data_IF_113868794671
#
_entry.id   IF_113868794671
#
_cell.length_a   1.000
_cell.length_b   1.000
_cell.length_c   1.000
_cell.angle_alpha   90.00
_cell.angle_beta   90.00
_cell.angle_gamma   90.00
#
_symmetry.space_group_name_H-M   'P 1'
#
loop_
_entity.id
_entity.type
_entity.pdbx_description
1 polymer ?
#
# COMPACT_ATOMS: atom_id res chain seq x y z
N UNK A 1 11.22 -5.39 -15.24
CA UNK A 1 11.57 -6.06 -13.64
C UNK A 1 11.41 -7.21 -13.21
N UNK A 2 12.39 -7.39 -12.31
CA UNK A 2 11.79 -8.94 -11.73
C UNK A 2 11.43 -8.89 -10.22
N UNK A 3 10.57 -9.74 -9.87
CA UNK A 3 9.91 -9.68 -8.55
C UNK A 3 9.79 -10.97 -8.20
N UNK A 4 10.58 -11.32 -6.76
CA UNK A 4 10.13 -12.36 -6.35
C UNK A 4 9.75 -12.76 -4.86
N UNK A 5 8.61 -13.40 -4.57
CA UNK A 5 8.45 -13.36 -3.02
C UNK A 5 9.33 -14.26 -2.10
N UNK A 6 9.71 -14.00 -1.85
CA UNK A 6 10.66 -14.51 -0.28
C UNK A 6 9.53 -15.64 0.80
N UNK A 7 9.19 -16.76 0.64
CA UNK A 7 9.09 -17.48 1.48
C UNK A 7 9.99 -18.27 2.26
N UNK A 8 10.34 -18.06 3.46
CA UNK A 8 11.24 -19.85 4.41
C UNK A 8 10.17 -20.79 4.07
N UNK A 9 10.99 -21.78 3.59
CA UNK A 9 10.52 -23.55 3.90
C UNK A 9 9.76 -23.86 5.31
N UNK A 10 8.83 -23.99 5.33
CA UNK A 10 7.69 -24.53 6.33
C UNK A 10 6.73 -23.54 6.55
N UNK A 11 6.88 -22.08 6.67
CA UNK A 11 6.44 -21.23 7.03
C UNK A 11 4.89 -21.16 6.41
N UNK A 12 3.93 -21.10 7.33
CA UNK A 12 2.40 -20.92 7.22
C UNK A 12 2.11 -19.86 5.61
N UNK A 13 1.49 -19.34 5.08
CA UNK A 13 1.36 -18.44 3.83
C UNK A 13 1.17 -17.07 4.48
N UNK A 14 1.87 -16.04 4.01
CA UNK A 14 1.46 -14.62 4.56
C UNK A 14 -0.15 -14.12 4.10
N UNK A 15 -0.27 -13.57 4.88
CA UNK A 15 -1.79 -13.17 4.19
C UNK A 15 -2.07 -11.73 4.47
N UNK A 16 -2.42 -10.96 3.55
CA UNK A 16 -2.12 -9.36 2.79
C UNK A 16 -0.66 -8.96 3.38
N UNK A 17 0.03 -9.55 3.47
CA UNK A 17 1.76 -8.99 3.05
C UNK A 17 2.42 -10.01 2.55
N UNK A 18 3.99 -10.02 1.95
CA UNK A 18 4.94 -10.69 1.45
C UNK A 18 5.83 -10.77 3.21
N UNK A 19 6.40 -12.22 3.36
CA UNK A 19 7.11 -12.11 4.56
C UNK A 19 8.16 -11.32 3.67
N UNK A 20 8.96 -11.63 2.62
CA UNK A 20 9.98 -10.49 2.02
C UNK A 20 9.98 -10.44 0.51
N UNK A 21 10.54 -9.43 0.22
CA UNK A 21 10.01 -9.56 -1.90
C UNK A 21 12.00 -9.18 -1.91
N UNK A 22 12.30 -10.07 -3.17
CA UNK A 22 13.59 -9.92 -3.94
C UNK A 22 13.35 -9.33 -5.37
N UNK A 23 14.64 -7.90 -5.28
CA UNK A 23 13.76 -7.39 -6.71
C UNK A 23 15.11 -6.76 -7.47
N UNK A 24 15.17 -6.26 -9.02
CA UNK A 24 16.13 -5.85 -9.87
C UNK A 24 15.23 -4.82 -10.27
N UNK A 25 15.41 -3.82 -10.21
CA UNK A 25 15.79 -2.43 -11.44
C UNK A 25 15.66 -1.15 -10.74
N UNK A 26 14.83 -0.18 -11.33
CA UNK A 26 15.08 0.89 -10.92
C UNK A 26 14.39 1.11 -9.36
N UNK A 27 14.78 2.37 -8.42
CA UNK A 27 14.63 2.12 -7.06
C UNK A 27 13.73 3.16 -6.71
N UNK A 28 12.42 3.55 -6.75
CA UNK A 28 11.62 4.42 -6.79
C UNK A 28 11.34 4.51 -5.54
N UNK A 29 12.00 5.98 -4.51
CA UNK A 29 11.32 5.58 -2.91
C UNK A 29 9.83 7.40 -2.94
N UNK A 30 9.07 6.65 -2.72
CA UNK A 30 7.68 7.42 -2.40
C UNK A 30 7.99 8.05 -0.94
N UNK A 31 8.12 9.52 -0.93
CA UNK A 31 7.25 10.12 0.34
C UNK A 31 6.16 9.96 0.85
N UNK A 32 6.38 9.79 1.99
CA UNK A 32 4.69 9.91 3.09
C UNK A 32 3.72 10.15 2.97
N UNK A 33 2.46 9.11 1.52
CA UNK A 33 1.64 10.45 1.92
C UNK A 33 0.56 10.35 2.61
N UNK A 34 -0.32 10.92 2.56
CA UNK A 34 -2.00 11.08 3.27
C UNK A 34 -3.37 11.41 2.65
N UNK A 35 -4.54 11.73 3.26
CA UNK A 35 -5.53 11.54 2.69
C UNK A 35 -5.96 12.89 1.89
N UNK A 36 -5.33 13.40 1.82
CA UNK A 36 -5.37 14.93 0.74
C UNK A 36 -5.12 14.93 -0.55
N UNK A 37 -5.83 15.59 -1.11
CA UNK A 37 -6.20 16.03 -2.88
C UNK A 37 -4.78 16.32 -3.20
N UNK A 38 -5.02 16.62 -4.25
CA UNK A 38 -3.62 17.41 -5.25
C UNK A 38 -3.31 18.94 -4.92
N UNK A 39 -4.41 19.62 -4.20
CA UNK A 39 -4.48 20.67 -3.74
C UNK A 39 -4.18 20.64 -2.80
N UNK A 40 -3.87 19.97 -1.59
CA UNK A 40 -3.08 19.49 -0.39
C UNK A 40 -4.75 19.94 0.58
N UNK A 41 -5.48 19.31 0.53
CA UNK A 41 -6.89 19.66 1.13
C UNK A 41 -7.02 18.53 1.70
N UNK A 42 -7.73 18.13 2.76
CA UNK A 42 -8.44 16.48 3.30
C UNK A 42 -10.06 16.98 2.86
N UNK A 43 -10.67 16.20 2.02
CA UNK A 43 -12.05 16.01 1.29
C UNK A 43 -12.96 15.18 2.67
N UNK A 44 -12.29 14.74 3.61
CA UNK A 44 -13.40 14.31 4.58
C UNK A 44 -12.43 13.87 5.95
N UNK A 45 -12.78 13.69 6.70
CA UNK A 45 -12.50 13.05 7.98
C UNK A 45 -12.40 11.41 8.03
N UNK A 46 -13.25 11.05 7.12
CA UNK A 46 -13.55 9.74 7.33
C UNK A 46 -12.34 8.47 6.88
N UNK A 47 -11.75 8.03 8.14
CA UNK A 47 -10.72 7.29 7.54
C UNK A 47 -10.65 6.15 6.51
N UNK A 48 -11.24 5.68 6.37
CA UNK A 48 -11.59 4.91 4.89
C UNK A 48 -11.31 5.52 3.71
N UNK A 49 -11.89 6.68 3.45
CA UNK A 49 -12.14 7.87 2.22
C UNK A 49 -10.55 8.27 2.52
N UNK A 50 -9.25 8.73 3.49
CA UNK A 50 -8.68 9.37 3.26
C UNK A 50 -7.95 7.80 3.09
N UNK A 51 -7.96 7.03 3.58
CA UNK A 51 -7.26 5.84 3.13
C UNK A 51 -7.19 5.37 1.87
N UNK A 52 -8.32 5.91 0.88
CA UNK A 52 -8.56 4.98 -0.56
C UNK A 52 -7.58 6.59 -1.20
N UNK A 53 -7.81 8.09 -0.74
CA UNK A 53 -7.21 8.77 -1.18
C UNK A 53 -5.82 9.11 -1.13
N UNK A 54 -5.15 8.22 0.15
CA UNK A 54 -3.57 8.30 0.19
C UNK A 54 -3.41 6.85 -0.62
N UNK A 55 -4.09 6.07 -0.83
CA UNK A 55 -3.32 5.11 -1.73
C UNK A 55 -3.84 5.67 -3.02
N UNK A 56 -4.33 6.22 -3.74
CA UNK A 56 -4.56 7.28 -4.92
C UNK A 56 -3.79 7.58 -5.37
N UNK A 57 -2.91 9.00 -4.01
CA UNK A 57 -1.62 9.42 -4.05
C UNK A 57 -0.39 8.76 -3.98
N UNK A 58 -0.03 7.32 -3.73
CA UNK A 58 0.52 6.90 -3.92
C UNK A 58 1.18 6.24 -5.43
N UNK A 59 -0.20 5.67 -6.01
CA UNK A 59 -0.58 5.34 -7.11
C UNK A 59 0.32 6.16 -8.19
N UNK A 60 -0.36 7.58 -7.90
CA UNK A 60 0.06 8.06 -8.72
C UNK A 60 1.67 9.00 -8.88
N UNK A 61 2.33 8.71 -7.99
CA UNK A 61 3.45 9.03 -7.83
C UNK A 61 4.51 7.80 -8.52
N UNK A 62 3.66 6.86 -8.29
CA UNK A 62 4.96 5.37 -8.84
C UNK A 62 4.18 5.47 -10.43
N UNK A 63 3.29 6.12 -10.75
CA UNK A 63 2.69 5.88 -12.24
C UNK A 63 3.54 7.14 -13.02
N UNK A 64 3.99 8.49 -12.23
CA UNK A 64 4.42 9.59 -12.79
C UNK A 64 6.07 9.43 -12.97
N UNK A 65 6.63 7.43 -12.55
CA UNK A 65 7.91 7.20 -12.54
C UNK A 65 7.69 6.04 -13.47
N UNK A 66 6.98 5.77 -13.96
CA UNK A 66 6.35 4.73 -15.03
C UNK A 66 6.44 3.47 -14.35
N UNK A 67 6.02 3.61 -13.09
CA UNK A 67 5.53 2.10 -12.54
C UNK A 67 4.30 1.98 -11.56
N UNK A 68 3.64 1.06 -11.24
CA UNK A 68 2.96 0.62 -10.69
C UNK A 68 2.59 -0.20 -9.60
N UNK A 69 1.40 -0.02 -8.55
CA UNK A 69 1.33 -1.07 -7.70
C UNK A 69 1.85 -2.55 -7.11
N UNK A 70 1.72 -3.32 -8.82
CA UNK A 70 2.51 -4.25 -9.13
C UNK A 70 4.14 -4.82 -9.00
N UNK A 71 4.25 -3.24 -8.90
CA UNK A 71 6.06 -3.24 -8.64
C UNK A 71 6.39 -2.94 -7.36
N UNK A 72 5.84 -2.74 -6.34
CA UNK A 72 6.10 -2.04 -5.00
C UNK A 72 6.36 -3.37 -4.31
N UNK A 73 7.48 -3.13 -3.13
CA UNK A 73 8.59 -4.25 -2.76
C UNK A 73 8.35 -4.04 -0.82
N UNK A 74 7.86 -2.76 -0.72
CA UNK A 74 7.97 -2.38 0.78
C UNK A 74 6.60 -1.62 0.66
N UNK A 75 5.90 -1.61 1.63
CA UNK A 75 4.72 -0.19 2.72
C UNK A 75 5.02 -0.35 3.95
N UNK A 76 4.68 0.93 4.10
CA UNK A 76 4.71 1.23 5.99
C UNK A 76 3.72 2.14 6.25
N UNK A 77 2.52 1.46 6.40
CA UNK A 77 1.27 2.35 7.28
C UNK A 77 1.65 2.77 8.92
N UNK A 78 1.68 3.76 8.58
CA UNK A 78 1.31 4.66 10.06
C UNK A 78 -0.21 5.23 10.03
N UNK A 79 -1.07 4.62 11.07
CA UNK A 79 -2.23 4.78 11.51
C UNK A 79 -2.17 5.62 13.15
N UNK A 80 -3.45 6.14 13.05
CA UNK A 80 -3.27 7.17 14.21
C UNK A 80 -3.84 6.23 15.57
N UNK A 81 -5.35 5.56 14.73
CA UNK A 81 -5.90 4.41 15.77
C UNK A 81 -5.67 3.35 15.39
N UNK A 82 -5.52 2.60 16.04
CA UNK A 82 -5.53 1.01 15.76
C UNK A 82 -6.69 0.20 16.27
N UNK A 83 -7.64 0.78 17.23
CA UNK A 83 -8.86 0.34 16.97
C UNK A 83 -10.09 0.39 15.52
N UNK A 84 -10.23 1.62 15.52
CA UNK A 84 -11.13 1.89 14.03
C UNK A 84 -10.28 1.02 12.71
N UNK A 85 -9.00 1.20 12.93
CA UNK A 85 -8.33 0.36 11.97
C UNK A 85 -8.54 -1.15 11.74
N UNK A 86 -8.69 -1.78 12.81
CA UNK A 86 -9.38 -3.07 13.18
C UNK A 86 -10.72 -3.65 12.91
N UNK A 87 -11.36 -2.34 13.37
CA UNK A 87 -12.59 -2.41 14.07
C UNK A 87 -13.21 -2.79 12.17
N UNK A 88 -12.92 -1.94 10.76
CA UNK A 88 -12.92 -1.47 9.46
C UNK A 88 -12.19 -2.04 8.64
N UNK A 89 -11.73 -3.23 8.70
CA UNK A 89 -10.83 -4.07 7.69
C UNK A 89 -11.33 -4.62 6.68
N UNK A 90 -12.88 -4.94 6.69
CA UNK A 90 -13.13 -5.41 5.37
C UNK A 90 -13.47 -4.33 4.34
N UNK A 91 -13.96 -3.21 4.98
CA UNK A 91 -13.76 -1.49 4.19
C UNK A 91 -12.51 -1.39 3.42
N UNK A 92 -11.59 -1.68 4.20
CA UNK A 92 -10.07 -0.82 4.05
C UNK A 92 -9.39 -1.69 3.17
N UNK A 93 -9.61 -3.16 3.07
CA UNK A 93 -9.53 -4.61 2.33
C UNK A 93 -10.29 -4.37 0.91
N UNK A 94 -11.22 -3.32 1.25
CA UNK A 94 -12.37 -2.83 -0.39
C UNK A 94 -11.57 -2.11 -1.27
N UNK A 95 -11.29 -0.67 -0.77
CA UNK A 95 -10.35 0.45 -0.77
C UNK A 95 -8.86 0.36 -0.91
N UNK A 96 -8.68 -0.59 -0.96
CA UNK A 96 -7.13 -1.27 -0.68
C UNK A 96 -6.97 -2.00 -2.07
N UNK A 97 -7.86 -3.14 -2.18
CA UNK A 97 -7.92 -3.22 -3.71
C UNK A 97 -8.41 -3.27 -4.55
N UNK A 98 -9.02 -1.74 -4.44
CA UNK A 98 -9.68 -0.96 -5.34
C UNK A 98 -8.45 -0.10 -6.44
N UNK A 99 -7.31 0.01 -5.87
CA UNK A 99 -6.15 1.09 -5.73
C UNK A 99 -5.18 -0.09 -6.23
N UNK A 100 -4.73 -1.11 -4.97
CA UNK A 100 -3.18 -1.66 -4.77
C UNK A 100 -3.34 -3.05 -6.02
N UNK A 101 -5.11 -3.68 -6.39
CA UNK A 101 -5.53 -4.00 -6.96
C UNK A 101 -4.67 -5.92 -5.53
N UNK A 102 -4.38 -7.20 -6.58
CA UNK A 102 -4.00 -7.89 -5.68
C UNK A 102 -2.54 -7.93 -5.06
N UNK A 103 -2.17 -7.03 -4.96
CA UNK A 103 -0.51 -6.93 -4.72
C UNK A 103 0.16 -6.47 -3.35
N UNK A 104 0.69 -7.39 -2.58
CA UNK A 104 0.47 -7.37 -1.25
C UNK A 104 2.47 -7.45 -0.75
N UNK A 105 3.08 -6.14 -0.64
CA UNK A 105 4.56 -6.26 -0.51
C UNK A 105 4.76 -6.62 0.61
N UNK A 106 6.18 -6.42 0.80
CA UNK A 106 6.85 -6.48 2.58
C UNK A 106 5.78 -5.47 3.65
N UNK A 107 5.03 -5.57 4.32
CA UNK A 107 4.16 -4.16 5.19
C UNK A 107 4.63 -4.59 6.84
N UNK A 108 4.21 -3.10 6.87
CA UNK A 108 4.56 -2.78 8.46
C UNK A 108 3.82 -1.72 8.90
#
# INVERSE_FOLDING_TARGET
>A
MSIRLIQPEGWAPAKGYANGIAARGTQIFVGGQIGWNAQQQFETDDFIEQVHQTLRNVADVLRAAGAGPEHMVRMTWYVIDRVEYNARLKELGGVYRDVMGKNFPAMT
#
